data_IF_434636438154
#
_entry.id   IF_434636438154
#
_cell.length_a   1.000
_cell.length_b   1.000
_cell.length_c   1.000
_cell.angle_alpha   90.00
_cell.angle_beta   90.00
_cell.angle_gamma   90.00
#
_symmetry.space_group_name_H-M   'P 1'
#
loop_
_entity.id
_entity.type
_entity.pdbx_description
1 polymer ?
#
# COMPACT_ATOMS: atom_id res chain seq x y z
N UNK A 1 -54.82 14.67 26.15
CA UNK A 1 -53.32 14.76 26.53
C UNK A 1 -52.55 13.45 25.87
N UNK A 2 -52.61 12.95 24.64
CA UNK A 2 -51.90 12.17 23.86
C UNK A 2 -51.62 12.35 22.51
N UNK A 3 -51.19 13.80 22.03
CA UNK A 3 -50.88 13.83 20.51
C UNK A 3 -49.73 15.07 20.55
N UNK A 4 -48.57 14.38 21.27
CA UNK A 4 -47.48 15.15 21.30
C UNK A 4 -46.06 14.54 21.30
N UNK A 5 -46.26 13.28 21.61
CA UNK A 5 -45.11 12.68 22.00
C UNK A 5 -44.43 12.07 20.71
N UNK A 6 -45.10 11.58 19.58
CA UNK A 6 -44.50 11.75 18.28
C UNK A 6 -43.92 12.59 17.65
N UNK A 7 -42.84 13.52 18.11
CA UNK A 7 -42.43 14.19 17.57
C UNK A 7 -40.32 14.70 17.59
N UNK A 8 -39.84 13.71 18.88
CA UNK A 8 -38.64 13.93 19.04
C UNK A 8 -37.65 13.16 19.24
N UNK A 9 -38.21 11.48 19.03
CA UNK A 9 -37.31 10.19 18.76
C UNK A 9 -36.95 9.89 17.24
N UNK A 10 -37.82 11.09 16.46
CA UNK A 10 -37.56 10.80 14.79
C UNK A 10 -36.90 11.64 14.57
N UNK A 11 -35.81 12.36 14.92
CA UNK A 11 -34.29 12.80 14.83
C UNK A 11 -33.48 12.47 15.29
N UNK A 12 -33.14 11.27 15.40
CA UNK A 12 -31.85 11.11 15.81
C UNK A 12 -31.53 9.58 15.60
N UNK A 13 -32.16 9.44 14.37
CA UNK A 13 -32.35 7.72 13.50
C UNK A 13 -30.89 7.75 11.99
N UNK A 14 -31.29 9.06 11.52
CA UNK A 14 -30.13 8.99 10.42
C UNK A 14 -29.10 9.66 10.01
N UNK A 15 -28.30 9.37 10.39
CA UNK A 15 -26.81 10.05 10.37
C UNK A 15 -26.13 8.64 10.35
N UNK A 16 -26.39 7.36 9.49
CA UNK A 16 -25.50 6.42 9.17
C UNK A 16 -24.83 7.17 7.88
N UNK A 17 -23.62 8.02 8.08
CA UNK A 17 -22.76 8.51 7.10
C UNK A 17 -22.26 7.06 6.38
N UNK A 18 -22.76 7.12 5.34
CA UNK A 18 -22.03 6.04 4.43
C UNK A 18 -20.39 6.04 4.12
N UNK A 19 -19.24 5.80 5.26
CA UNK A 19 -18.09 5.56 4.81
C UNK A 19 -17.82 5.39 3.56
N UNK A 20 -17.98 5.92 2.53
CA UNK A 20 -17.78 5.45 1.25
C UNK A 20 -15.91 4.75 1.45
N UNK A 21 -16.46 3.18 0.97
CA UNK A 21 -15.15 1.98 0.61
C UNK A 21 -14.14 2.95 -0.49
N UNK A 22 -13.06 3.29 0.62
CA UNK A 22 -11.93 4.01 -0.42
C UNK A 22 -11.63 3.05 -1.27
N UNK A 23 -11.30 3.10 -2.56
CA UNK A 23 -11.02 1.88 -3.55
C UNK A 23 -9.46 1.80 -3.45
N UNK A 24 -8.79 0.91 -2.44
CA UNK A 24 -7.11 0.66 -2.41
C UNK A 24 -7.06 0.40 -3.98
N UNK A 25 -5.64 1.72 -4.20
CA UNK A 25 -4.94 0.94 -5.28
C UNK A 25 -4.50 -0.21 -5.95
N UNK A 26 -4.84 -0.56 -6.64
CA UNK A 26 -3.94 -1.92 -7.22
C UNK A 26 -2.57 -2.16 -6.94
N UNK A 27 -1.90 -1.50 -6.97
CA UNK A 27 -0.56 -1.32 -6.97
C UNK A 27 -0.01 -1.14 -4.99
N UNK A 28 -1.05 -0.99 -3.94
CA UNK A 28 -0.77 -0.77 -2.96
C UNK A 28 -0.30 -2.09 -1.89
N UNK A 29 -0.72 -3.16 -2.22
CA UNK A 29 -1.13 -4.80 -2.49
C UNK A 29 1.12 -4.93 -2.23
N UNK A 30 1.23 -4.81 -3.44
CA UNK A 30 2.94 -5.06 -3.90
C UNK A 30 3.87 -3.85 -3.18
N UNK A 31 3.46 -2.81 -2.68
CA UNK A 31 3.75 -1.48 -1.94
C UNK A 31 4.33 -2.04 -0.39
N UNK A 32 3.13 -2.43 0.03
CA UNK A 32 3.59 -3.40 1.72
C UNK A 32 4.34 -4.78 1.52
N UNK A 33 4.47 -5.63 0.47
CA UNK A 33 5.09 -6.34 0.13
C UNK A 33 7.15 -5.81 -0.18
N UNK A 34 7.11 -4.83 -0.89
CA UNK A 34 8.18 -3.83 -1.36
C UNK A 34 8.93 -3.46 0.27
N UNK A 35 7.71 -2.99 1.13
CA UNK A 35 8.26 -2.42 2.40
C UNK A 35 8.99 -3.62 3.58
N UNK A 36 7.98 -4.61 3.84
CA UNK A 36 8.08 -6.02 4.69
C UNK A 36 9.65 -6.65 4.35
N UNK A 37 9.65 -6.86 2.88
CA UNK A 37 10.83 -7.58 2.14
C UNK A 37 12.47 -6.73 2.41
N UNK A 38 12.42 -5.59 2.21
CA UNK A 38 13.14 -4.83 2.00
C UNK A 38 13.42 -4.31 3.87
N UNK A 39 12.80 -4.18 4.88
CA UNK A 39 13.06 -4.17 6.40
C UNK A 39 13.94 -5.32 6.33
N UNK A 40 13.11 -7.21 6.04
CA UNK A 40 13.83 -7.15 6.64
C UNK A 40 15.42 -8.18 5.80
N UNK A 41 15.04 -7.47 4.51
CA UNK A 41 16.76 -8.11 3.64
C UNK A 41 18.21 -6.70 4.44
N UNK A 42 17.81 -5.32 4.56
CA UNK A 42 18.48 -4.81 5.15
C UNK A 42 18.74 -4.39 6.86
N UNK A 43 17.73 -4.96 7.23
CA UNK A 43 17.35 -4.76 8.57
C UNK A 43 17.37 -3.85 9.04
N UNK A 44 16.29 -2.47 8.73
CA UNK A 44 16.29 -1.26 8.12
C UNK A 44 14.83 -0.95 8.48
N UNK A 45 14.84 0.36 8.95
CA UNK A 45 13.46 1.24 8.73
C UNK A 45 13.56 1.71 8.06
N UNK A 46 11.95 1.92 7.52
CA UNK A 46 11.99 2.43 5.84
C UNK A 46 11.41 3.85 6.56
N UNK A 47 12.40 5.16 6.17
CA UNK A 47 11.84 6.42 6.43
C UNK A 47 10.68 7.31 5.68
N UNK A 48 11.23 6.68 4.02
CA UNK A 48 10.58 7.32 2.80
C UNK A 48 10.06 6.14 2.02
N UNK A 49 9.19 6.75 1.29
CA UNK A 49 8.22 5.68 0.72
C UNK A 49 7.77 6.45 -0.78
N UNK A 50 8.32 5.63 -2.20
CA UNK A 50 7.64 6.22 -3.03
C UNK A 50 7.36 5.50 -4.12
N UNK A 51 6.10 5.33 -4.66
CA UNK A 51 5.82 4.17 -5.79
C UNK A 51 5.83 4.97 -7.42
N UNK A 52 7.13 4.34 -7.85
CA UNK A 52 7.25 5.20 -8.97
C UNK A 52 6.45 4.51 -10.22
N UNK A 53 5.87 3.37 -10.33
CA UNK A 53 4.86 2.85 -10.96
C UNK A 53 5.11 1.37 -11.22
N UNK A 54 4.28 0.79 -13.05
CA UNK A 54 3.62 -0.18 -12.94
C UNK A 54 4.68 -0.26 -14.73
N UNK A 55 5.02 -1.27 -14.71
CA UNK A 55 5.29 -1.72 -16.37
C UNK A 55 5.34 -2.90 -16.29
N UNK A 56 4.00 -3.06 -17.60
CA UNK A 56 4.01 -4.16 -18.23
C UNK A 56 4.89 -4.99 -19.33
N UNK A 57 5.48 -6.02 -18.84
CA UNK A 57 6.54 -7.18 -19.58
C UNK A 57 5.62 -7.78 -20.23
N UNK A 58 4.83 -8.35 -19.81
CA UNK A 58 4.01 -9.11 -21.21
C UNK A 58 2.76 -9.32 -20.76
N UNK A 59 1.45 -10.21 -20.81
CA UNK A 59 0.63 -9.97 -20.99
C UNK A 59 0.03 -10.71 -19.35
N UNK A 60 0.97 -11.68 -19.36
CA UNK A 60 1.14 -12.71 -17.73
C UNK A 60 2.12 -11.97 -16.97
N UNK A 61 2.94 -10.89 -16.98
CA UNK A 61 3.93 -10.57 -16.37
C UNK A 61 4.07 -9.01 -15.87
N UNK A 62 4.30 -8.53 -14.43
CA UNK A 62 3.97 -6.72 -14.67
C UNK A 62 5.08 -6.72 -13.44
N UNK A 63 5.88 -5.93 -13.66
CA UNK A 63 6.56 -5.24 -12.87
C UNK A 63 6.07 -3.66 -11.79
N UNK A 64 6.30 -3.41 -10.80
CA UNK A 64 6.06 -2.19 -9.74
C UNK A 64 7.28 -1.86 -9.41
N UNK A 65 7.70 -0.83 -9.11
CA UNK A 65 8.69 -0.43 -9.04
C UNK A 65 8.59 0.44 -8.41
N UNK A 66 9.22 0.62 -6.84
CA UNK A 66 9.13 1.72 -5.57
C UNK A 66 10.72 1.99 -5.56
N UNK A 67 10.82 3.36 -4.97
CA UNK A 67 11.96 3.98 -4.36
C UNK A 67 11.89 4.01 -2.55
N UNK A 68 12.63 3.49 -2.32
CA UNK A 68 12.78 3.42 -0.48
C UNK A 68 13.67 3.99 0.30
N UNK A 69 13.35 4.65 0.84
CA UNK A 69 14.82 5.55 1.70
C UNK A 69 14.65 4.61 2.95
N UNK A 70 15.80 4.10 3.78
CA UNK A 70 16.29 3.34 4.18
C UNK A 70 17.25 4.31 5.49
N UNK A 71 17.09 3.33 7.07
CA UNK A 71 17.80 3.69 7.79
C UNK A 71 18.58 2.07 8.56
N UNK A 72 19.57 2.03 8.23
CA UNK A 72 19.79 0.85 9.23
C UNK A 72 20.25 1.14 10.25
N UNK A 73 20.13 -0.32 11.02
CA UNK A 73 20.82 0.10 12.44
C UNK A 73 22.30 0.50 12.78
N UNK A 74 22.60 0.27 12.23
CA UNK A 74 23.83 1.29 12.44
C UNK A 74 24.22 2.70 11.78
N UNK A 75 23.07 2.89 11.94
CA UNK A 75 22.37 4.69 11.14
C UNK A 75 22.84 4.84 10.11
N UNK A 76 23.07 3.89 8.83
CA UNK A 76 23.77 4.44 7.50
C UNK A 76 22.03 4.74 6.73
N UNK A 77 22.25 5.21 5.85
CA UNK A 77 20.80 5.71 5.20
C UNK A 77 20.94 6.12 3.94
N UNK A 78 20.60 5.52 2.83
CA UNK A 78 20.64 5.50 1.33
C UNK A 78 19.14 4.61 0.74
N UNK A 79 19.06 5.35 -0.34
CA UNK A 79 18.14 4.52 -1.08
C UNK A 79 18.01 3.30 -1.94
N UNK A 80 16.97 2.67 -1.94
CA UNK A 80 16.62 1.23 -2.75
C UNK A 80 16.09 1.57 -3.66
N UNK A 81 16.21 1.21 -4.77
CA UNK A 81 15.20 0.91 -5.61
C UNK A 81 14.48 -0.87 -5.64
N UNK A 82 13.18 -1.15 -5.61
CA UNK A 82 12.20 -2.18 -5.49
C UNK A 82 12.05 -2.91 -6.57
N UNK A 83 12.05 -3.85 -7.59
CA UNK A 83 11.43 -3.90 -8.18
C UNK A 83 10.74 -5.19 -8.16
N UNK A 84 9.41 -5.46 -8.20
CA UNK A 84 8.85 -6.27 -8.15
C UNK A 84 8.02 -7.22 -9.29
N UNK A 85 7.83 -7.88 -9.48
CA UNK A 85 7.45 -8.54 -10.83
C UNK A 85 6.63 -10.37 -10.33
N UNK A 86 5.12 -9.68 -10.98
CA UNK A 86 4.05 -10.29 -10.66
C UNK A 86 3.22 -10.89 -11.70
N UNK A 87 2.60 -11.70 -11.81
CA UNK A 87 1.32 -12.02 -12.72
C UNK A 87 0.19 -11.57 -12.89
N UNK A 88 -0.54 -10.25 -13.40
CA UNK A 88 -1.74 -9.33 -13.02
C UNK A 88 -2.87 -10.59 -12.75
N UNK A 89 -2.82 -11.56 -13.81
CA UNK A 89 -3.61 -12.60 -13.66
C UNK A 89 -4.18 -13.47 -12.68
N UNK A 90 -3.06 -14.11 -11.74
CA UNK A 90 -2.90 -14.76 -10.70
C UNK A 90 -2.37 -14.21 -9.34
N UNK A 91 -1.79 -13.55 -9.34
CA UNK A 91 -1.34 -12.35 -7.66
C UNK A 91 -1.19 -13.29 -7.12
N UNK A 92 -0.42 -14.70 -7.09
CA UNK A 92 0.36 -15.37 -6.15
C UNK A 92 1.35 -15.61 -6.16
N UNK A 93 1.97 -15.39 -7.44
CA UNK A 93 3.82 -15.44 -7.24
C UNK A 93 4.31 -13.99 -7.63
N UNK A 94 5.22 -13.50 -6.71
CA UNK A 94 5.78 -12.82 -7.04
C UNK A 94 7.66 -12.67 -7.14
N UNK A 95 8.26 -12.26 -7.81
CA UNK A 95 10.08 -12.09 -8.16
C UNK A 95 10.41 -10.63 -7.45
N UNK A 96 11.32 -10.61 -6.98
CA UNK A 96 11.85 -9.08 -5.89
C UNK A 96 13.06 -9.05 -6.32
N UNK A 97 13.22 -7.83 -6.76
CA UNK A 97 14.96 -7.42 -7.16
C UNK A 97 15.11 -5.96 -6.28
N UNK A 98 16.34 -6.03 -5.93
CA UNK A 98 17.06 -4.34 -5.40
C UNK A 98 17.91 -4.22 -6.12
N UNK A 99 18.25 -2.62 -5.93
CA UNK A 99 19.04 -1.47 -6.21
C UNK A 99 19.56 -0.56 -5.60
N UNK A 100 20.73 -0.45 -5.15
CA UNK A 100 20.93 0.12 -3.91
C UNK A 100 21.31 1.42 -4.47
N UNK A 101 21.01 2.52 -4.25
CA UNK A 101 21.29 4.19 -4.74
C UNK A 101 21.88 4.94 -3.68
N UNK A 102 23.27 5.04 -3.78
CA UNK A 102 23.91 5.68 -2.56
C UNK A 102 24.85 4.95 -1.92
#
# INVERSE_FOLDING_TARGET
MLRTVISLVMMWTLYIGTVGAAVVPEYAKWGLIAVKETQQRYQADIIDYLHVGRTYLSANKAEEKFKLWIRTKDGSEFGVYVYLQFNPAHDTEYTIRYERVG
#
